data_IF_063005326534
#
_entry.id   IF_063005326534
#
_cell.length_a   1.000
_cell.length_b   1.000
_cell.length_c   1.000
_cell.angle_alpha   90.00
_cell.angle_beta   90.00
_cell.angle_gamma   90.00
#
_symmetry.space_group_name_H-M   'P 1'
#
loop_
_entity.id
_entity.type
_entity.pdbx_description
1 polymer ?
#
# COMPACT_ATOMS: atom_id res chain seq x y z
N UNK A 1 -76.77 -0.68 -54.80
CA UNK A 1 -76.07 -1.87 -54.66
C UNK A 1 -74.61 -1.62 -54.70
N UNK A 2 -73.78 -0.52 -55.28
CA UNK A 2 -72.66 -0.45 -55.81
C UNK A 2 -72.00 0.48 -54.42
N UNK A 3 -73.03 0.98 -54.70
CA UNK A 3 -72.73 2.29 -53.38
C UNK A 3 -72.55 1.58 -52.06
N UNK A 4 -73.53 0.54 -51.81
CA UNK A 4 -73.22 -0.44 -50.61
C UNK A 4 -71.81 -0.97 -50.05
N UNK A 5 -71.80 -1.70 -51.18
CA UNK A 5 -70.26 -2.24 -51.24
C UNK A 5 -69.15 -1.21 -51.12
N UNK A 6 -68.94 -0.38 -51.67
CA UNK A 6 -67.96 1.31 -51.69
C UNK A 6 -68.07 1.36 -50.42
N UNK A 7 -69.67 1.48 -49.63
CA UNK A 7 -69.60 2.25 -48.56
C UNK A 7 -69.21 1.49 -47.34
N UNK A 8 -69.17 -0.03 -47.47
CA UNK A 8 -68.48 -0.97 -46.38
C UNK A 8 -67.02 -1.52 -46.48
N UNK A 9 -66.75 -1.20 -47.57
CA UNK A 9 -64.98 -1.13 -48.33
C UNK A 9 -64.47 -0.36 -46.99
N UNK A 10 -64.64 0.92 -47.44
CA UNK A 10 -64.76 2.14 -46.56
C UNK A 10 -64.54 2.33 -45.64
N UNK A 11 -65.56 1.58 -44.64
CA UNK A 11 -65.43 0.96 -43.20
C UNK A 11 -64.05 -0.07 -42.84
N UNK A 12 -64.04 -0.78 -43.56
CA UNK A 12 -63.16 -1.67 -43.30
C UNK A 12 -61.82 -1.24 -43.53
N UNK A 13 -61.73 0.00 -44.17
CA UNK A 13 -60.23 0.74 -44.30
C UNK A 13 -60.17 1.51 -43.45
N UNK A 14 -61.43 2.40 -42.56
CA UNK A 14 -60.91 3.05 -41.70
C UNK A 14 -60.53 2.12 -40.44
N UNK A 15 -61.40 1.38 -40.32
CA UNK A 15 -61.11 0.04 -39.01
C UNK A 15 -59.95 -0.65 -38.96
N UNK A 16 -59.47 -0.83 -40.16
CA UNK A 16 -57.64 -1.20 -40.44
C UNK A 16 -56.92 0.17 -39.96
N UNK A 17 -56.89 1.50 -40.36
CA UNK A 17 -56.40 2.54 -39.73
C UNK A 17 -56.53 2.33 -38.96
N UNK A 18 -57.65 2.82 -38.04
CA UNK A 18 -57.62 2.93 -36.59
C UNK A 18 -56.64 2.31 -35.64
N UNK A 19 -57.48 0.54 -36.09
CA UNK A 19 -56.44 -0.53 -35.56
C UNK A 19 -54.91 -0.32 -35.61
N UNK A 20 -54.13 0.27 -36.62
CA UNK A 20 -52.56 0.44 -36.69
C UNK A 20 -52.37 1.53 -35.61
N UNK A 21 -52.95 2.50 -35.92
CA UNK A 21 -52.94 3.84 -35.20
C UNK A 21 -53.12 3.68 -33.99
N UNK A 22 -53.94 2.75 -33.50
CA UNK A 22 -53.79 2.69 -31.78
C UNK A 22 -52.54 1.25 -31.45
N UNK A 23 -52.29 0.85 -32.64
CA UNK A 23 -51.43 -0.27 -31.74
C UNK A 23 -49.57 0.72 -31.95
N UNK A 24 -49.71 1.86 -32.91
CA UNK A 24 -48.93 2.26 -32.78
C UNK A 24 -47.98 3.38 -31.43
N UNK A 25 -49.66 4.00 -31.37
CA UNK A 25 -49.58 4.84 -30.33
C UNK A 25 -49.70 3.88 -28.86
N UNK A 26 -50.08 2.86 -28.76
CA UNK A 26 -50.03 2.14 -27.60
C UNK A 26 -48.29 1.58 -27.34
N UNK A 27 -47.62 1.49 -28.48
CA UNK A 27 -46.32 1.29 -28.57
C UNK A 27 -45.59 2.47 -27.94
N UNK A 28 -46.02 3.09 -28.35
CA UNK A 28 -45.30 5.00 -28.08
C UNK A 28 -45.42 5.32 -26.53
N UNK A 29 -46.64 4.72 -25.85
CA UNK A 29 -47.09 5.01 -24.77
C UNK A 29 -46.16 4.16 -23.80
N UNK A 30 -46.39 3.44 -24.03
CA UNK A 30 -45.20 2.18 -23.61
C UNK A 30 -43.50 2.27 -23.39
N UNK A 31 -43.28 3.08 -24.45
CA UNK A 31 -41.77 2.95 -24.80
C UNK A 31 -41.51 4.26 -23.66
N UNK A 32 -42.58 5.38 -23.75
CA UNK A 32 -41.97 6.78 -22.68
C UNK A 32 -42.40 6.46 -21.26
N UNK A 33 -43.33 5.44 -21.32
CA UNK A 33 -43.43 4.93 -19.72
C UNK A 33 -42.60 4.23 -19.28
N UNK A 34 -41.52 3.05 -20.27
CA UNK A 34 -40.17 2.18 -19.92
C UNK A 34 -39.08 3.60 -19.13
N UNK A 35 -39.25 4.64 -20.57
CA UNK A 35 -38.14 5.61 -19.76
C UNK A 35 -38.88 6.65 -18.73
N UNK A 36 -39.73 6.89 -18.35
CA UNK A 36 -39.54 7.27 -17.31
C UNK A 36 -39.40 6.16 -16.16
N UNK A 37 -39.73 4.87 -16.25
CA UNK A 37 -39.80 4.07 -15.04
C UNK A 37 -37.80 3.73 -14.82
N UNK A 38 -37.60 3.85 -16.12
CA UNK A 38 -35.73 3.78 -15.80
C UNK A 38 -34.93 5.04 -15.04
N UNK A 39 -35.67 6.23 -15.74
CA UNK A 39 -35.30 7.24 -15.26
C UNK A 39 -35.42 7.30 -13.17
N UNK A 40 -36.66 7.12 -13.05
CA UNK A 40 -37.34 6.59 -11.60
C UNK A 40 -36.22 5.56 -10.67
N UNK A 41 -36.01 4.73 -11.60
CA UNK A 41 -34.75 3.58 -10.77
C UNK A 41 -33.60 4.54 -11.25
N UNK A 42 -33.41 4.83 -11.76
CA UNK A 42 -31.75 5.30 -11.61
C UNK A 42 -31.76 6.47 -10.29
N UNK A 43 -33.17 7.54 -10.23
CA UNK A 43 -32.86 8.12 -9.03
C UNK A 43 -32.86 7.40 -8.01
N UNK A 44 -33.83 6.37 -7.71
CA UNK A 44 -33.65 5.15 -6.57
C UNK A 44 -32.93 4.78 -6.33
N UNK A 45 -31.55 4.14 -7.62
CA UNK A 45 -30.45 4.00 -7.04
C UNK A 45 -29.34 4.73 -6.95
N UNK A 46 -29.34 5.84 -7.26
CA UNK A 46 -28.44 6.95 -6.38
C UNK A 46 -28.88 7.26 -5.08
N UNK A 47 -30.11 7.50 -5.06
CA UNK A 47 -30.66 7.54 -3.10
C UNK A 47 -30.27 6.44 -2.24
N UNK A 48 -30.48 5.22 -2.56
CA UNK A 48 -30.17 4.07 -2.19
C UNK A 48 -28.07 3.64 -1.69
N UNK A 49 -27.55 4.30 -2.96
CA UNK A 49 -25.90 4.17 -2.97
C UNK A 49 -25.36 5.54 -2.08
N UNK A 50 -26.15 6.60 -1.71
CA UNK A 50 -26.11 7.66 -1.06
C UNK A 50 -26.32 7.41 0.62
N UNK A 51 -27.30 6.60 0.40
CA UNK A 51 -27.93 6.36 2.27
C UNK A 51 -26.68 5.13 2.42
N UNK A 52 -26.58 4.18 1.29
CA UNK A 52 -25.27 3.07 1.90
C UNK A 52 -24.02 3.65 2.47
N UNK A 53 -23.51 4.95 1.26
CA UNK A 53 -22.57 5.84 1.88
C UNK A 53 -22.67 6.60 3.14
N UNK A 54 -23.80 7.54 3.33
CA UNK A 54 -23.79 8.15 4.62
C UNK A 54 -23.62 7.13 6.11
N UNK A 55 -24.42 5.66 5.20
CA UNK A 55 -24.39 4.56 6.61
C UNK A 55 -22.82 4.57 6.70
N UNK A 56 -22.23 4.29 6.01
CA UNK A 56 -20.84 3.82 5.95
C UNK A 56 -20.29 5.00 6.90
N UNK A 57 -20.16 6.11 7.01
CA UNK A 57 -19.67 7.47 7.23
C UNK A 57 -20.04 7.49 8.79
N UNK A 58 -21.51 7.14 8.69
CA UNK A 58 -22.01 7.28 10.28
C UNK A 58 -21.20 5.89 11.07
N UNK A 59 -21.53 4.87 10.95
CA UNK A 59 -20.34 4.16 11.41
C UNK A 59 -18.76 4.15 12.08
N UNK A 60 -18.27 4.94 10.90
CA UNK A 60 -17.18 5.25 10.63
C UNK A 60 -16.72 6.26 12.06
N UNK A 61 -17.79 6.75 11.99
CA UNK A 61 -17.09 8.03 13.00
C UNK A 61 -17.94 7.57 14.42
N UNK A 62 -19.04 6.89 14.49
CA UNK A 62 -19.11 5.82 15.96
C UNK A 62 -18.05 5.50 16.27
N UNK A 63 -17.14 4.89 16.00
CA UNK A 63 -15.85 4.41 16.03
C UNK A 63 -15.15 5.43 17.37
N UNK A 64 -15.74 6.62 16.75
CA UNK A 64 -14.83 8.21 17.74
C UNK A 64 -16.19 8.92 18.25
N UNK A 65 -16.60 8.07 18.78
CA UNK A 65 -18.10 8.93 19.22
C UNK A 65 -17.68 10.70 19.86
N UNK A 66 -17.03 10.18 21.15
CA UNK A 66 -16.37 11.15 21.67
C UNK A 66 -14.97 12.24 21.03
N UNK A 67 -14.26 11.94 19.62
CA UNK A 67 -13.64 12.92 19.02
C UNK A 67 -12.33 12.95 19.61
N UNK A 68 -11.91 12.18 20.14
CA UNK A 68 -10.52 11.57 20.76
C UNK A 68 -9.84 11.32 19.71
N UNK A 69 -8.26 12.49 19.88
CA UNK A 69 -7.79 12.59 18.75
C UNK A 69 -6.46 11.11 19.43
N UNK A 70 -7.51 10.02 18.31
CA UNK A 70 -6.43 8.79 18.22
C UNK A 70 -5.22 8.83 17.78
N UNK A 71 -3.91 8.47 19.06
CA UNK A 71 -2.34 8.71 18.02
C UNK A 71 -2.90 6.73 16.77
N UNK A 72 -1.81 7.38 15.97
CA UNK A 72 -1.22 6.44 15.17
C UNK A 72 -0.77 4.74 15.99
N UNK A 73 -1.42 3.75 15.69
CA UNK A 73 -0.71 2.72 16.01
C UNK A 73 -0.02 1.59 15.10
N UNK A 74 1.46 2.14 15.53
CA UNK A 74 2.65 1.96 14.25
C UNK A 74 2.44 0.31 14.34
N UNK A 75 2.07 -1.15 15.48
CA UNK A 75 2.07 -2.02 15.26
C UNK A 75 0.98 -2.65 14.61
N UNK A 76 -0.21 -2.35 14.38
CA UNK A 76 -1.29 -2.75 13.83
C UNK A 76 -1.30 -2.03 12.43
N UNK A 77 -0.96 -1.29 11.96
CA UNK A 77 -0.50 -0.53 10.48
C UNK A 77 0.11 -1.50 9.77
N UNK A 78 1.33 -2.14 10.75
CA UNK A 78 2.14 -3.28 10.00
C UNK A 78 1.63 -4.26 10.00
N UNK A 79 1.21 -5.03 10.85
CA UNK A 79 -0.10 -6.00 10.90
C UNK A 79 -0.55 -6.19 9.80
N UNK A 80 -1.39 -5.21 9.13
CA UNK A 80 -2.50 -4.94 7.95
C UNK A 80 -2.08 -4.43 7.21
N UNK A 81 -1.83 -5.56 6.03
CA UNK A 81 -1.38 -4.98 4.89
C UNK A 81 -2.46 -4.40 3.97
N UNK A 82 -3.63 -4.06 4.66
CA UNK A 82 -4.46 -3.02 3.49
C UNK A 82 -3.88 -1.97 3.96
N UNK A 83 -2.85 -1.40 5.13
CA UNK A 83 -2.94 -0.43 5.79
C UNK A 83 -2.00 0.38 4.79
N UNK A 84 -1.98 2.02 5.41
CA UNK A 84 -1.27 3.26 4.54
C UNK A 84 0.11 2.38 4.34
N UNK A 85 0.86 1.89 5.39
CA UNK A 85 2.37 2.08 5.07
C UNK A 85 2.33 1.25 3.92
N UNK A 86 1.77 0.05 3.74
CA UNK A 86 1.72 -1.14 2.41
C UNK A 86 0.95 -0.67 1.03
N UNK A 87 0.29 0.30 1.41
CA UNK A 87 -0.78 0.87 0.43
C UNK A 87 -0.72 2.30 0.31
N UNK A 88 0.40 2.70 -0.05
CA UNK A 88 0.57 4.17 0.28
C UNK A 88 -0.48 4.97 -0.67
N UNK A 89 -0.17 4.66 -2.39
CA UNK A 89 -0.60 5.16 -3.42
C UNK A 89 -1.89 5.04 -3.51
N UNK A 90 -2.63 4.15 -3.49
CA UNK A 90 -4.18 3.98 -3.37
C UNK A 90 -5.05 5.12 -2.33
N UNK A 91 -3.95 5.52 -1.06
CA UNK A 91 -4.63 5.53 0.17
C UNK A 91 -4.39 7.60 0.62
N UNK A 92 -3.09 7.89 -0.04
CA UNK A 92 -2.35 8.96 0.09
C UNK A 92 -2.35 9.78 -0.85
N UNK A 93 -2.22 8.86 -2.59
CA UNK A 93 -1.65 9.01 -3.76
C UNK A 93 -0.35 9.87 -3.89
N UNK A 94 0.38 9.25 -2.85
CA UNK A 94 2.27 9.81 -2.72
C UNK A 94 2.58 8.46 -2.72
N UNK A 95 3.82 8.02 -2.82
CA UNK A 95 4.65 7.23 -2.12
C UNK A 95 6.05 7.99 -1.89
N UNK A 96 5.97 7.54 -0.43
CA UNK A 96 7.68 8.23 0.14
C UNK A 96 8.87 8.19 -0.18
N UNK A 97 8.96 6.94 -0.96
CA UNK A 97 10.05 6.62 -1.32
C UNK A 97 10.40 6.29 -2.73
N UNK A 98 9.57 7.43 -3.17
CA UNK A 98 9.58 7.93 -4.45
C UNK A 98 11.00 9.04 -5.45
N UNK A 99 11.70 9.45 -4.48
CA UNK A 99 12.99 9.51 -4.45
C UNK A 99 13.96 8.93 -4.22
N UNK A 100 13.80 7.33 -4.18
CA UNK A 100 14.63 6.54 -3.50
C UNK A 100 16.20 6.67 -3.94
N UNK A 101 16.07 7.99 -5.48
CA UNK A 101 17.26 7.66 -6.40
C UNK A 101 18.63 8.02 -5.81
N UNK A 102 17.88 9.62 -4.92
CA UNK A 102 18.78 10.63 -4.49
C UNK A 102 19.69 10.24 -3.32
N UNK A 103 19.03 8.51 -2.60
CA UNK A 103 19.93 8.00 -2.05
C UNK A 103 20.70 6.96 -2.01
N UNK A 104 20.85 6.74 -3.35
CA UNK A 104 21.81 5.45 -4.30
C UNK A 104 23.04 6.40 -4.55
N UNK A 105 24.36 5.83 -3.72
CA UNK A 105 25.20 6.44 -3.61
C UNK A 105 26.40 6.41 -4.69
N UNK A 106 26.42 7.19 -5.81
CA UNK A 106 26.48 7.22 -7.24
C UNK A 106 28.14 8.24 -6.96
N UNK A 107 29.27 7.86 -6.50
CA UNK A 107 30.23 7.65 -6.26
C UNK A 107 31.72 7.17 -7.38
N UNK A 108 32.39 8.08 -7.75
CA UNK A 108 34.11 8.19 -8.61
C UNK A 108 34.38 7.11 -7.67
N UNK A 109 34.64 7.08 -6.53
CA UNK A 109 35.40 6.31 -5.38
C UNK A 109 34.98 4.75 -5.53
N UNK A 110 34.23 4.62 -5.39
CA UNK A 110 33.14 3.12 -5.70
C UNK A 110 33.16 2.64 -7.13
N UNK A 111 34.04 3.28 -8.03
CA UNK A 111 34.01 2.95 -9.71
C UNK A 111 35.12 2.53 -9.96
N UNK A 112 36.28 3.20 -9.24
CA UNK A 112 37.33 3.11 -10.15
C UNK A 112 38.63 2.48 -9.06
N UNK A 113 38.93 2.31 -9.23
CA UNK A 113 40.32 0.90 -8.18
C UNK A 113 41.12 1.81 -7.46
N UNK A 114 41.33 3.03 -7.83
CA UNK A 114 42.38 4.58 -7.64
C UNK A 114 41.59 5.12 -6.16
N UNK A 115 40.20 5.15 -6.75
CA UNK A 115 39.15 5.61 -5.46
C UNK A 115 38.84 4.99 -4.00
N UNK A 116 38.91 3.36 -4.83
CA UNK A 116 38.41 2.09 -3.35
C UNK A 116 39.89 2.60 -2.71
N UNK A 117 41.35 2.33 -3.30
CA UNK A 117 42.00 2.57 -2.41
C UNK A 117 42.55 4.59 -1.39
N UNK A 118 41.84 5.33 -2.23
CA UNK A 118 41.13 6.29 -1.66
C UNK A 118 40.88 5.86 -0.50
N UNK A 119 39.83 5.59 -0.43
CA UNK A 119 38.69 5.42 0.83
C UNK A 119 39.02 4.47 1.96
N UNK A 120 40.04 3.15 0.99
CA UNK A 120 40.90 2.58 2.59
C UNK A 120 41.75 3.52 3.23
N UNK A 121 42.64 4.03 2.59
CA UNK A 121 43.63 5.08 3.42
C UNK A 121 42.99 5.79 4.31
N UNK A 122 41.44 6.26 3.91
CA UNK A 122 40.58 7.17 4.83
C UNK A 122 40.29 6.78 6.02
N UNK A 123 40.12 5.45 5.51
CA UNK A 123 39.52 4.71 7.43
C UNK A 123 40.63 4.74 8.36
N UNK A 124 40.13 4.60 9.83
CA UNK A 124 40.94 4.34 10.86
C UNK A 124 41.63 2.85 11.06
N UNK A 125 42.70 2.92 11.60
CA UNK A 125 43.39 2.05 11.33
C UNK A 125 43.02 0.35 11.93
N UNK A 126 42.11 0.76 13.06
CA UNK A 126 40.89 -0.08 13.66
C UNK A 126 39.99 -0.70 12.84
N UNK A 127 39.59 -0.40 11.49
CA UNK A 127 38.64 -0.49 10.73
C UNK A 127 39.83 -1.46 9.89
N UNK A 128 41.12 -0.99 9.59
CA UNK A 128 41.95 -1.76 8.26
C UNK A 128 42.51 -3.01 9.12
N UNK A 129 42.90 -3.05 10.54
CA UNK A 129 43.98 -4.25 11.34
C UNK A 129 42.89 -4.27 12.42
N UNK A 130 43.27 -5.87 12.02
CA UNK A 130 42.44 -6.63 12.95
C UNK A 130 43.16 -6.37 14.95
N UNK A 131 42.96 -5.64 15.56
CA UNK A 131 43.65 -5.74 17.08
C UNK A 131 43.45 -7.14 17.64
N UNK A 132 44.09 -7.99 17.32
CA UNK A 132 44.05 -9.48 18.01
C UNK A 132 44.70 -9.04 19.43
N UNK A 133 44.21 -8.90 20.66
CA UNK A 133 44.66 -9.09 22.11
C UNK A 133 44.95 -10.30 22.39
N UNK A 134 46.02 -11.14 22.82
CA UNK A 134 45.50 -12.28 23.63
C UNK A 134 45.56 -12.07 24.66
N UNK A 135 44.12 -12.73 25.14
CA UNK A 135 43.88 -12.33 27.01
C UNK A 135 44.85 -12.69 27.75
N UNK A 136 45.12 -11.78 28.36
CA UNK A 136 45.58 -11.56 29.70
C UNK A 136 45.77 -12.61 30.50
N UNK A 137 46.86 -13.16 31.26
CA UNK A 137 46.25 -14.24 32.09
C UNK A 137 45.98 -13.46 33.22
N UNK A 138 45.15 -14.38 34.37
CA UNK A 138 44.64 -14.00 35.18
C UNK A 138 45.39 -13.48 36.52
N UNK A 139 46.11 -14.79 36.70
CA UNK A 139 47.12 -15.15 37.58
C UNK A 139 48.28 -15.84 37.04
N UNK A 140 49.10 -15.17 37.26
CA UNK A 140 50.52 -15.25 36.67
C UNK A 140 51.13 -17.20 37.81
N UNK A 141 50.68 -17.07 38.77
CA UNK A 141 50.57 -18.62 39.72
C UNK A 141 49.31 -19.24 40.00
N UNK A 142 49.50 -20.40 39.98
CA UNK A 142 48.69 -21.10 40.75
C UNK A 142 48.45 -20.92 42.25
N UNK A 143 46.66 -21.53 43.10
CA UNK A 143 46.65 -21.20 44.34
C UNK A 143 47.83 -22.08 45.20
N UNK A 144 48.51 -23.27 44.67
CA UNK A 144 49.44 -23.94 45.39
C UNK A 144 51.73 -23.27 45.39
N UNK A 145 51.28 -21.72 44.46
CA UNK A 145 52.63 -21.10 44.49
C UNK A 145 53.08 -21.37 43.07
N UNK A 146 53.12 -22.39 42.80
CA UNK A 146 53.64 -22.49 41.34
C UNK A 146 53.75 -21.48 40.31
N UNK A 147 54.66 -21.25 39.38
CA UNK A 147 54.21 -20.58 37.84
C UNK A 147 53.93 -21.24 37.11
N UNK A 148 52.77 -20.60 36.23
CA UNK A 148 51.70 -21.07 34.98
C UNK A 148 52.49 -20.92 34.12
N UNK A 149 52.55 -22.12 32.74
CA UNK A 149 53.42 -21.98 31.81
C UNK A 149 53.62 -20.91 30.98
N UNK A 150 52.37 -20.09 31.24
CA UNK A 150 52.39 -18.62 30.54
C UNK A 150 53.39 -17.64 31.07
N UNK A 151 53.97 -17.99 32.19
CA UNK A 151 54.43 -16.60 33.05
C UNK A 151 56.00 -17.33 33.35
N UNK A 152 56.29 -18.68 32.70
CA UNK A 152 57.92 -19.29 33.01
C UNK A 152 59.11 -18.31 32.12
N UNK A 153 58.72 -18.08 30.73
CA UNK A 153 59.19 -17.02 30.22
C UNK A 153 59.86 -15.52 30.78
N UNK A 154 58.73 -15.37 31.34
CA UNK A 154 58.87 -13.80 31.84
C UNK A 154 59.74 -13.68 33.29
N UNK A 155 60.01 -14.94 33.81
CA UNK A 155 60.51 -15.33 35.38
C UNK A 155 61.96 -15.55 34.99
N UNK A 156 62.73 -16.21 34.12
CA UNK A 156 63.32 -16.76 33.28
C UNK A 156 64.24 -15.53 32.46
N UNK A 157 63.46 -14.86 32.22
CA UNK A 157 64.43 -13.56 31.48
C UNK A 157 64.51 -12.42 32.88
N UNK A 158 63.06 -12.33 33.80
CA UNK A 158 63.94 -11.52 35.07
C UNK A 158 65.09 -11.83 35.66
N UNK A 159 65.80 -13.38 35.25
CA UNK A 159 66.54 -13.98 36.57
C UNK A 159 68.08 -13.41 35.31
N UNK A 160 67.60 -13.46 34.54
CA UNK A 160 69.10 -13.51 33.43
C UNK A 160 69.51 -11.85 32.91
N UNK A 161 68.68 -10.38 33.31
CA UNK A 161 68.94 -9.70 32.94
C UNK A 161 69.51 -8.56 34.52
N UNK A 162 69.72 -9.84 35.77
CA UNK A 162 69.75 -9.18 36.91
C UNK A 162 71.89 -9.50 36.46
#
# INVERSE_FOLDING_TARGET
RLQMIQLEVLKEMVWRQEEKQSKLDAQRLYDHWQNLQKAKEEKIRKIQRNCALMLRKLIAKRKNVMGKLERRDIIKEYAEFSSQTYAPLSRMGFFPDNNSDCYAVKHFYLNSFTGLCELEASLPDSVRHIKIKAPKPKCTTTETGYIKRSARLEADLAQIHQ
#
